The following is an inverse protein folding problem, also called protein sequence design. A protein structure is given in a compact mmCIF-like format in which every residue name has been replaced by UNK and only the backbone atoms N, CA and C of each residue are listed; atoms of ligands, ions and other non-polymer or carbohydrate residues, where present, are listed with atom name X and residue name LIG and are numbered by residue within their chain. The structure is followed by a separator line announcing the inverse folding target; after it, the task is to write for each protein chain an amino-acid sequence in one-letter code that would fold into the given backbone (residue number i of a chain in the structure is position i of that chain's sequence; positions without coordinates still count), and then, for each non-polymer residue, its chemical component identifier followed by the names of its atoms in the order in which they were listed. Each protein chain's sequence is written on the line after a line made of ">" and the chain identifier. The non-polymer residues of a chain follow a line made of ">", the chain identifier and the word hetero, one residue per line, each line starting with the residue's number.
data_IF_015207898320
#
_entry.id   IF_015207898320
#
_cell.length_a   1.000
_cell.length_b   1.000
_cell.length_c   1.000
_cell.angle_alpha   90.00
_cell.angle_beta   90.00
_cell.angle_gamma   90.00
#
_symmetry.space_group_name_H-M   'P 1'
#
loop_
_entity.id
_entity.type
_entity.pdbx_description
1 polymer ?
#
# COMPACT_ATOMS: atom_id res chain seq x y z
N UNK A 1 46.67 -42.57 -41.99
CA UNK A 1 44.94 -41.79 -41.92
C UNK A 1 44.43 -41.77 -40.73
N UNK A 2 44.09 -40.63 -39.87
CA UNK A 2 44.22 -40.39 -38.64
C UNK A 2 42.68 -39.58 -38.95
N UNK A 3 41.54 -40.32 -38.13
CA UNK A 3 40.11 -39.77 -38.18
C UNK A 3 40.25 -39.11 -36.53
N UNK A 4 40.10 -37.91 -37.06
CA UNK A 4 39.52 -36.75 -35.97
C UNK A 4 38.78 -36.61 -35.59
N UNK A 5 37.65 -37.35 -34.25
CA UNK A 5 36.49 -37.12 -34.44
C UNK A 5 36.38 -35.37 -33.48
N UNK A 6 35.47 -34.60 -34.23
CA UNK A 6 35.09 -33.97 -33.05
C UNK A 6 33.85 -33.82 -32.37
N UNK A 7 34.02 -34.43 -30.67
CA UNK A 7 32.86 -34.04 -29.96
C UNK A 7 32.05 -32.45 -30.19
N UNK A 8 31.02 -32.37 -30.25
CA UNK A 8 30.39 -31.20 -29.93
C UNK A 8 29.47 -30.98 -28.98
N UNK A 9 30.29 -30.59 -27.72
CA UNK A 9 29.92 -30.51 -26.31
C UNK A 9 28.73 -29.09 -26.74
N UNK A 10 27.54 -29.83 -26.94
CA UNK A 10 25.93 -29.01 -26.50
C UNK A 10 26.08 -28.70 -25.05
N UNK A 11 26.52 -27.02 -24.47
CA UNK A 11 25.93 -25.98 -23.46
C UNK A 11 24.82 -25.85 -23.48
N UNK A 12 23.72 -26.69 -23.17
CA UNK A 12 22.78 -26.09 -22.80
C UNK A 12 22.58 -24.62 -21.97
N UNK A 13 22.22 -23.93 -22.26
CA UNK A 13 21.97 -22.80 -20.74
C UNK A 13 20.54 -22.95 -20.10
N UNK A 14 20.45 -23.33 -19.47
CA UNK A 14 19.17 -23.42 -18.70
C UNK A 14 18.82 -22.05 -17.94
N UNK A 15 18.07 -21.29 -19.06
CA UNK A 15 17.90 -19.84 -18.28
C UNK A 15 16.19 -20.40 -17.37
N UNK A 16 17.10 -20.00 -15.90
CA UNK A 16 16.41 -20.23 -14.63
C UNK A 16 15.78 -18.37 -14.65
N UNK A 17 14.58 -18.42 -14.97
CA UNK A 17 13.27 -17.74 -15.05
C UNK A 17 12.98 -17.58 -13.87
N UNK A 18 13.90 -16.11 -13.06
CA UNK A 18 13.46 -15.63 -11.76
C UNK A 18 12.59 -14.98 -11.76
N UNK A 19 11.01 -15.64 -11.02
CA UNK A 19 9.68 -14.91 -10.95
C UNK A 19 10.17 -14.03 -9.85
N UNK A 20 10.40 -12.50 -10.50
CA UNK A 20 10.24 -11.55 -9.55
C UNK A 20 9.23 -11.41 -8.88
N UNK A 21 9.19 -11.68 -7.36
CA UNK A 21 8.14 -11.61 -7.17
C UNK A 21 7.98 -9.60 -6.71
N UNK A 22 7.35 -8.72 -7.24
CA UNK A 22 7.06 -7.60 -7.81
C UNK A 22 6.36 -7.52 -6.52
N UNK A 23 6.76 -7.08 -5.48
CA UNK A 23 6.45 -6.59 -4.40
C UNK A 23 5.43 -5.11 -4.98
N UNK A 24 3.66 -5.51 -4.42
CA UNK A 24 3.04 -4.73 -4.42
C UNK A 24 3.16 -3.37 -4.14
N UNK A 25 3.48 -2.50 -4.73
CA UNK A 25 3.50 -1.09 -4.54
C UNK A 25 2.32 -0.42 -3.57
N UNK A 26 2.69 0.29 -3.02
CA UNK A 26 1.52 1.31 -2.57
C UNK A 26 0.99 1.84 -3.00
N UNK A 27 0.56 2.23 -4.03
CA UNK A 27 -0.18 2.89 -5.34
C UNK A 27 -0.81 1.54 -5.64
N UNK A 28 -0.25 0.20 -6.16
CA UNK A 28 -1.16 -0.67 -6.33
C UNK A 28 -2.15 -1.72 -5.47
N UNK A 29 -1.53 -1.59 -4.29
CA UNK A 29 -1.97 -1.39 -2.99
C UNK A 29 -3.50 -0.84 -3.02
N UNK A 30 -3.20 0.50 -3.36
CA UNK A 30 -4.18 1.83 -3.54
C UNK A 30 -5.34 1.42 -3.93
N UNK A 31 -5.03 1.26 -5.62
CA UNK A 31 -6.04 0.85 -6.39
C UNK A 31 -6.67 -0.20 -6.62
N UNK A 32 -6.28 -1.20 -5.60
CA UNK A 32 -6.95 -2.81 -5.46
C UNK A 32 -7.66 -2.23 -4.39
N UNK A 33 -7.13 -2.00 -2.70
CA UNK A 33 -8.29 -1.95 -2.19
C UNK A 33 -8.65 -0.16 -1.34
N UNK A 34 -8.69 0.37 -2.02
CA UNK A 34 -9.16 1.80 -1.72
C UNK A 34 -9.89 2.76 -2.63
N UNK A 35 -9.26 1.83 -3.37
CA UNK A 35 -10.00 3.16 -5.10
C UNK A 35 -11.35 3.09 -5.25
N UNK A 36 -11.84 1.86 -4.94
CA UNK A 36 -13.44 1.50 -4.81
C UNK A 36 -14.32 2.29 -4.13
N UNK A 37 -13.87 2.83 -3.28
CA UNK A 37 -14.51 4.09 -2.18
C UNK A 37 -13.91 5.18 -2.59
N UNK A 38 -12.77 5.17 -2.36
CA UNK A 38 -12.32 6.88 -2.50
C UNK A 38 -11.84 7.36 -4.09
N UNK A 39 -12.21 6.61 -4.98
CA UNK A 39 -11.27 7.17 -6.36
C UNK A 39 -10.20 6.63 -6.15
N UNK A 40 -9.65 6.89 -8.17
CA UNK A 40 -8.28 6.51 -8.37
C UNK A 40 -7.60 7.46 -8.27
N UNK A 41 -8.41 9.16 -7.68
CA UNK A 41 -7.18 10.01 -7.67
C UNK A 41 -7.53 10.52 -5.51
N UNK A 42 -7.77 10.03 -5.43
CA UNK A 42 -7.93 9.61 -3.69
C UNK A 42 -9.55 10.49 -3.03
N UNK A 43 -10.32 11.38 -3.96
CA UNK A 43 -10.60 12.18 -3.78
C UNK A 43 -12.62 12.39 -3.26
N UNK A 44 -12.54 10.81 -2.95
CA UNK A 44 -13.89 10.19 -2.11
C UNK A 44 -14.86 10.07 -3.25
N UNK A 45 -15.11 10.02 -4.62
CA UNK A 45 -15.62 9.51 -5.51
C UNK A 45 -15.50 8.81 -6.15
N UNK A 46 -15.04 7.45 -5.41
CA UNK A 46 -15.33 5.77 -6.05
C UNK A 46 -16.31 4.95 -6.34
N UNK A 47 -16.40 4.24 -7.63
CA UNK A 47 -17.46 3.85 -7.82
C UNK A 47 -18.22 3.13 -7.10
N UNK A 48 -17.91 3.00 -5.82
CA UNK A 48 -19.25 2.14 -4.85
C UNK A 48 -19.53 3.62 -3.67
N UNK A 49 -19.22 5.13 -4.13
CA UNK A 49 -19.49 6.01 -3.15
C UNK A 49 -20.67 6.23 -2.80
N UNK A 50 -21.23 6.02 -4.22
CA UNK A 50 -23.08 6.27 -3.81
C UNK A 50 -23.68 5.47 -2.58
N UNK A 51 -23.26 4.20 -3.07
CA UNK A 51 -24.07 2.90 -2.40
C UNK A 51 -23.61 2.80 -0.72
N UNK A 52 -23.23 3.55 -0.14
CA UNK A 52 -22.75 3.59 1.22
C UNK A 52 -23.17 4.94 2.07
N UNK A 53 -23.30 4.63 3.35
CA UNK A 53 -24.09 5.31 4.09
C UNK A 53 -23.67 6.98 4.38
N UNK A 54 -22.36 6.60 3.96
CA UNK A 54 -21.44 8.16 4.45
C UNK A 54 -20.50 8.44 3.12
N UNK A 55 -20.68 9.32 2.93
CA UNK A 55 -19.08 9.95 1.36
C UNK A 55 -17.91 9.57 2.40
N UNK A 56 -17.17 8.57 1.03
CA UNK A 56 -15.78 8.65 1.49
C UNK A 56 -14.92 9.80 1.83
N UNK A 57 -14.09 9.71 2.75
CA UNK A 57 -13.50 10.96 2.68
C UNK A 57 -12.40 11.52 1.86
N UNK A 58 -12.34 12.60 1.03
CA UNK A 58 -10.91 12.93 0.42
C UNK A 58 -9.48 12.63 0.78
N UNK A 59 -8.74 12.16 0.87
CA UNK A 59 -7.73 11.35 0.75
C UNK A 59 -6.28 12.16 0.54
N UNK A 60 -6.69 12.98 -0.36
CA UNK A 60 -5.90 14.19 -0.55
C UNK A 60 -5.78 15.37 0.07
N UNK A 61 -5.88 15.43 1.29
CA UNK A 61 -6.28 16.43 2.25
C UNK A 61 -6.01 16.15 3.97
N UNK A 62 -5.46 15.10 4.02
CA UNK A 62 -5.13 14.37 5.33
C UNK A 62 -4.22 15.31 5.86
N UNK A 63 -3.33 15.61 5.48
CA UNK A 63 -2.48 16.95 5.56
C UNK A 63 -2.68 18.24 6.34
N UNK A 64 -3.66 18.63 5.46
CA UNK A 64 -4.03 19.57 5.86
C UNK A 64 -5.37 19.63 6.38
N UNK A 65 -5.85 18.84 6.52
CA UNK A 65 -6.87 18.69 7.89
C UNK A 65 -6.37 18.14 9.19
N UNK A 66 -4.75 17.75 9.32
CA UNK A 66 -3.99 17.80 10.38
C UNK A 66 -3.27 19.13 10.17
N UNK A 67 -3.50 20.06 9.97
CA UNK A 67 -2.38 21.27 10.13
C UNK A 67 -1.07 21.81 9.44
N UNK A 68 -0.83 20.40 8.01
CA UNK A 68 -0.24 20.62 7.33
C UNK A 68 0.81 19.57 7.21
N UNK A 69 0.70 18.64 8.78
CA UNK A 69 1.79 17.73 8.72
C UNK A 69 0.73 16.03 8.25
N UNK A 70 1.09 15.67 7.76
CA UNK A 70 1.00 13.92 7.46
C UNK A 70 0.79 13.21 8.40
N UNK A 71 -0.42 12.81 8.98
CA UNK A 71 -0.31 11.69 10.41
C UNK A 71 -0.40 10.66 9.81
N UNK A 72 1.18 9.99 9.87
CA UNK A 72 1.18 8.78 9.49
C UNK A 72 0.70 7.68 10.18
N UNK A 73 1.49 7.92 11.58
CA UNK A 73 0.64 6.76 12.59
C UNK A 73 -0.89 6.32 12.65
N UNK A 74 -2.12 7.72 12.48
CA UNK A 74 -2.95 7.32 12.57
C UNK A 74 -3.32 7.04 11.57
N UNK A 75 -3.16 7.57 10.30
CA UNK A 75 -3.50 7.13 8.98
C UNK A 75 -3.25 5.04 8.96
N UNK A 76 -1.95 4.54 9.33
CA UNK A 76 -1.76 3.33 9.45
C UNK A 76 -2.19 2.49 10.21
N UNK A 77 -2.84 3.17 11.76
CA UNK A 77 -3.79 2.53 12.69
C UNK A 77 -4.99 2.27 11.45
N UNK A 78 -5.61 3.72 11.35
CA UNK A 78 -6.73 3.19 10.33
C UNK A 78 -7.08 2.65 9.46
N UNK A 79 -6.11 2.33 8.77
CA UNK A 79 -5.92 1.06 7.53
C UNK A 79 -6.26 -0.17 8.00
N UNK A 80 -5.36 -0.04 9.48
CA UNK A 80 -5.20 -1.58 10.44
C UNK A 80 -6.26 -1.71 10.51
N UNK A 81 -6.98 -0.99 11.21
CA UNK A 81 -8.35 -0.90 12.37
C UNK A 81 -7.98 -1.09 13.44
N UNK A 82 -6.66 -1.09 13.41
CA UNK A 82 -6.42 -0.55 15.31
C UNK A 82 -7.14 -0.05 16.42
N UNK A 83 -6.80 1.41 15.26
CA UNK A 83 -7.92 2.68 15.76
C UNK A 83 -9.47 2.42 16.08
N UNK A 84 -9.96 1.50 15.93
CA UNK A 84 -11.38 0.64 15.91
C UNK A 84 -11.71 0.40 17.37
N UNK A 85 -11.59 1.19 18.07
CA UNK A 85 -11.84 1.00 19.85
C UNK A 85 -13.18 0.83 19.27
N UNK A 86 -14.20 0.18 20.25
CA UNK A 86 -15.72 -0.32 20.29
C UNK A 86 -16.53 0.72 19.20
N UNK A 87 -16.41 1.27 19.23
CA UNK A 87 -16.83 2.63 18.36
C UNK A 87 -16.84 2.50 16.77
N UNK A 88 -17.23 1.54 16.18
CA UNK A 88 -17.06 1.55 14.45
C UNK A 88 -18.14 2.45 13.63
N UNK A 89 -17.97 3.59 13.87
CA UNK A 89 -18.95 4.63 13.56
C UNK A 89 -18.72 4.99 11.74
N UNK A 90 -18.28 4.10 10.98
CA UNK A 90 -17.49 4.01 9.64
C UNK A 90 -17.89 2.92 8.58
N UNK A 91 -18.40 2.95 7.68
CA UNK A 91 -18.01 1.70 6.75
C UNK A 91 -16.99 1.49 5.99
N UNK A 92 -15.74 1.71 6.68
CA UNK A 92 -14.28 1.64 5.86
C UNK A 92 -14.09 0.44 6.73
N UNK A 93 -13.69 -1.01 6.08
CA UNK A 93 -13.60 -1.62 6.78
C UNK A 93 -12.27 -1.65 6.95
N UNK A 94 -11.35 -2.77 8.33
CA UNK A 94 -10.31 -3.21 8.91
C UNK A 94 -9.38 -3.95 7.61
N UNK A 95 -8.15 -3.30 6.84
CA UNK A 95 -7.67 -3.98 5.74
C UNK A 95 -6.05 -4.99 6.17
N UNK A 96 -5.79 -5.08 7.45
CA UNK A 96 -5.16 -6.01 8.14
C UNK A 96 -4.55 -7.37 7.35
N UNK A 97 -5.71 -8.10 7.12
CA UNK A 97 -5.83 -9.62 6.56
C UNK A 97 -5.03 -8.96 5.11
N UNK A 98 -5.77 -8.28 4.45
CA UNK A 98 -5.06 -8.09 3.08
C UNK A 98 -3.87 -7.27 2.96
N UNK A 99 -3.20 -6.60 3.90
CA UNK A 99 -1.61 -5.81 3.96
C UNK A 99 -0.11 -6.92 4.72
N UNK A 100 -0.94 -8.03 4.74
CA UNK A 100 0.10 -8.99 5.28
C UNK A 100 1.44 -9.43 4.66
N UNK A 101 2.66 -8.86 5.03
CA UNK A 101 3.89 -8.87 4.37
C UNK A 101 5.33 -9.25 5.40
N UNK A 102 6.22 -8.83 4.92
CA UNK A 102 7.27 -8.95 5.40
C UNK A 102 7.29 -7.12 6.62
N UNK A 103 7.93 -7.22 7.66
CA UNK A 103 8.02 -6.61 8.93
C UNK A 103 9.23 -5.01 8.51
N UNK A 104 9.03 -4.72 8.92
CA UNK A 104 9.57 -3.07 8.94
C UNK A 104 9.33 -2.44 10.16
N UNK A 105 11.07 -1.75 10.50
CA UNK A 105 10.41 -0.86 11.95
C UNK A 105 10.43 0.52 11.47
N UNK A 106 9.35 0.49 12.12
CA UNK A 106 8.84 2.06 11.90
C UNK A 106 8.53 3.17 13.24
N UNK A 107 8.87 4.32 12.82
CA UNK A 107 8.80 5.26 14.23
C UNK A 107 7.41 5.37 14.31
N UNK A 108 6.95 4.82 15.41
CA UNK A 108 5.90 5.06 15.77
C UNK A 108 4.88 6.27 16.98
N UNK A 109 6.52 7.33 17.62
CA UNK A 109 5.98 8.26 18.44
C UNK A 109 7.20 7.66 19.05
N UNK A 110 7.89 9.23 19.93
CA UNK A 110 8.64 9.21 21.16
C UNK A 110 10.14 7.94 20.94
N UNK A 111 10.26 8.32 19.98
CA UNK A 111 11.39 7.49 19.09
C UNK A 111 11.23 5.25 19.32
N UNK A 112 9.96 5.44 19.59
CA UNK A 112 9.39 3.75 19.47
C UNK A 112 9.73 3.24 18.27
N UNK A 113 9.99 2.35 17.72
CA UNK A 113 10.41 1.27 16.64
C UNK A 113 9.11 0.26 16.86
N UNK A 114 8.12 0.28 15.88
CA UNK A 114 7.35 -0.87 16.18
C UNK A 114 7.72 -1.68 14.84
N UNK A 115 7.27 -2.54 14.76
CA UNK A 115 7.60 -3.96 13.68
C UNK A 115 5.91 -3.64 12.87
N UNK A 116 5.89 -3.10 11.74
CA UNK A 116 4.85 -2.82 11.05
C UNK A 116 4.84 -3.64 9.84
N UNK A 117 3.96 -4.07 8.79
CA UNK A 117 3.84 -4.76 7.74
C UNK A 117 3.79 -3.79 6.61
N UNK A 118 5.19 -4.46 5.84
CA UNK A 118 5.74 -3.20 5.14
C UNK A 118 4.54 -2.64 4.02
N UNK A 119 3.80 -3.60 3.53
CA UNK A 119 2.92 -3.08 2.11
C UNK A 119 1.74 -1.90 2.80
N UNK A 120 1.51 -2.40 4.05
CA UNK A 120 0.69 -1.24 4.95
C UNK A 120 2.01 0.62 5.52
N UNK A 121 2.65 -0.01 5.02
CA UNK A 121 3.74 1.23 5.01
C UNK A 121 3.93 2.11 3.73
N UNK A 122 3.84 1.04 2.93
CA UNK A 122 4.26 1.32 1.51
C UNK A 122 3.12 2.09 0.94
N UNK A 123 1.68 1.92 1.72
CA UNK A 123 0.17 2.47 1.21
C UNK A 123 0.17 3.48 1.69
N UNK A 124 0.38 3.94 2.67
CA UNK A 124 0.59 4.95 3.65
C UNK A 124 1.66 6.01 3.59
N UNK A 125 2.59 5.60 2.48
CA UNK A 125 3.64 6.24 2.00
C UNK A 125 3.06 6.88 0.71
N UNK A 126 2.37 5.97 -0.19
CA UNK A 126 1.87 6.43 -1.46
C UNK A 126 0.45 7.84 -1.32
N UNK A 127 -0.24 7.20 0.21
CA UNK A 127 -0.90 8.14 0.61
C UNK A 127 -0.64 9.87 1.10
N UNK A 128 0.52 9.83 1.54
CA UNK A 128 1.51 10.79 1.74
C UNK A 128 1.66 11.82 0.31
N UNK A 129 2.09 10.93 -0.36
CA UNK A 129 2.75 11.30 -1.79
C UNK A 129 1.40 11.74 -2.15
N UNK A 130 -0.04 11.31 -2.13
CA UNK A 130 -0.63 12.36 -3.33
C UNK A 130 -1.29 13.70 -2.40
N UNK A 131 -1.12 14.11 -1.16
CA UNK A 131 -1.20 14.69 -0.26
C UNK A 131 -1.20 16.39 -1.37
N UNK A 132 -2.09 17.07 -0.60
CA UNK A 132 -2.35 18.87 -1.63
C UNK A 132 -2.71 19.59 -0.25
N UNK A 133 -2.67 21.15 -0.95
CA UNK A 133 -3.24 21.98 -0.29
C UNK A 133 -4.83 22.03 -0.19
N UNK A 134 -5.52 22.73 0.73
CA UNK A 134 -6.92 23.38 0.16
C UNK A 134 -7.22 24.62 -0.42
N UNK A 135 -6.05 24.88 -0.95
CA UNK A 135 -5.98 25.93 -2.54
C UNK A 135 -6.08 25.43 -3.45
N UNK A 136 -5.76 24.27 -3.92
CA UNK A 136 -6.13 23.69 -4.89
C UNK A 136 -6.96 22.82 -5.36
#
# INVERSE_FOLDING_TARGET
>A
MRATSSLFALIGLAALGACTQESETGESNYLNLCAGCHGDDGRGAGPAADSLEATPADLTLIAARNGGAFPMVEVMSKIDGYAKGEEHHGAMPAFWPLLEGRTVLVQTGDGILTPTPEPLVELAEYLRSIQRSEAE
#
